data_IF_213610271570
#
_entry.id   IF_213610271570
#
_cell.length_a   1.000
_cell.length_b   1.000
_cell.length_c   1.000
_cell.angle_alpha   90.00
_cell.angle_beta   90.00
_cell.angle_gamma   90.00
#
_symmetry.space_group_name_H-M   'P 1'
#
loop_
_entity.id
_entity.type
_entity.pdbx_description
1 polymer ?
#
# COMPACT_ATOMS: atom_id res chain seq x y z
N UNK A 1 -0.82 0.44 9.75
CA UNK A 1 -1.00 1.72 9.05
C UNK A 1 -2.65 2.54 9.19
N UNK A 2 -2.48 3.50 9.48
CA UNK A 2 -3.86 4.65 9.51
C UNK A 2 -3.81 5.52 8.39
N UNK A 3 -5.08 6.27 7.88
CA UNK A 3 -5.34 7.10 7.51
C UNK A 3 -4.42 8.51 7.82
N UNK A 4 -4.07 9.42 6.62
CA UNK A 4 -2.93 10.41 7.25
C UNK A 4 -1.26 9.77 7.40
N UNK A 5 -0.61 8.88 7.58
CA UNK A 5 0.40 8.18 7.31
C UNK A 5 0.81 8.43 6.02
N UNK A 6 2.44 8.61 6.33
CA UNK A 6 3.01 8.59 5.08
C UNK A 6 3.78 7.26 4.70
N UNK A 7 3.95 6.89 3.27
CA UNK A 7 4.34 5.33 3.16
C UNK A 7 5.15 5.96 1.68
N UNK A 8 6.12 4.95 1.67
CA UNK A 8 7.18 4.67 0.45
C UNK A 8 6.33 3.36 0.01
N UNK A 9 6.21 2.81 -0.82
CA UNK A 9 6.11 1.20 -1.23
C UNK A 9 6.70 0.96 -2.69
N UNK A 10 6.79 -0.41 -3.12
CA UNK A 10 6.90 -1.00 -4.64
C UNK A 10 6.39 -2.29 -4.62
N UNK A 11 6.10 -2.76 -5.75
CA UNK A 11 5.33 -4.22 -6.33
C UNK A 11 6.14 -5.26 -5.79
N UNK A 12 6.14 -6.10 -4.84
CA UNK A 12 7.63 -7.29 -5.10
C UNK A 12 7.96 -8.14 -6.09
N UNK A 13 7.71 -7.73 -7.57
CA UNK A 13 7.71 -8.14 -8.78
C UNK A 13 8.70 -6.93 -9.07
N UNK A 14 8.89 -5.64 -8.32
CA UNK A 14 10.16 -4.81 -8.73
C UNK A 14 11.54 -5.45 -8.14
N UNK A 15 12.41 -4.93 -8.95
CA UNK A 15 13.59 -4.71 -8.46
C UNK A 15 14.04 -4.06 -6.65
N UNK A 16 15.16 -4.14 -6.66
CA UNK A 16 15.42 -3.77 -5.46
C UNK A 16 15.67 -2.23 -5.03
N UNK A 17 16.08 -1.51 -6.28
CA UNK A 17 16.14 0.16 -6.38
C UNK A 17 15.17 0.96 -6.33
N UNK A 18 13.86 0.60 -6.98
CA UNK A 18 12.39 1.04 -7.42
C UNK A 18 11.57 0.95 -6.05
N UNK A 19 11.62 2.68 -5.26
CA UNK A 19 10.87 2.80 -4.40
C UNK A 19 9.89 3.63 -4.99
N UNK A 20 8.07 3.52 -4.73
CA UNK A 20 7.47 4.54 -5.18
C UNK A 20 8.18 6.16 -3.89
N UNK A 21 7.82 7.33 -4.85
CA UNK A 21 7.50 8.16 -3.63
C UNK A 21 7.05 8.50 -2.72
N UNK A 22 6.90 9.56 -1.64
CA UNK A 22 5.91 9.05 -0.45
C UNK A 22 4.62 9.68 -0.84
N UNK A 23 4.14 8.56 -0.46
CA UNK A 23 2.18 8.29 -0.67
C UNK A 23 1.98 8.81 0.63
N UNK A 24 0.27 9.57 0.96
CA UNK A 24 -0.27 9.80 1.79
C UNK A 24 -1.34 8.85 1.98
N UNK A 25 -1.92 7.88 3.31
CA UNK A 25 -3.02 7.03 3.33
C UNK A 25 -4.29 7.62 3.04
N UNK A 26 -4.97 7.58 1.98
CA UNK A 26 -6.62 8.02 2.29
C UNK A 26 -7.45 7.88 3.13
N UNK A 27 -7.41 6.38 2.67
CA UNK A 27 -8.64 5.24 3.04
C UNK A 27 -8.48 3.76 3.50
N UNK A 28 -8.97 2.89 4.11
CA UNK A 28 -8.42 1.15 4.48
C UNK A 28 -9.28 0.62 4.53
N UNK A 29 -9.67 -0.48 3.89
CA UNK A 29 -10.62 -1.21 4.03
C UNK A 29 -9.88 -2.78 3.98
N UNK A 30 -10.51 -4.14 4.56
CA UNK A 30 -10.42 -4.96 4.51
C UNK A 30 -11.42 -5.82 3.50
N UNK A 31 -10.91 -6.33 2.52
CA UNK A 31 -10.90 -7.14 1.04
C UNK A 31 -11.02 -9.04 1.50
N UNK A 32 -12.42 -9.57 1.69
CA UNK A 32 -12.38 -11.02 2.39
C UNK A 32 -13.08 -11.62 0.89
N UNK A 33 -12.54 -12.41 -0.11
CA UNK A 33 -12.69 -12.94 -1.30
C UNK A 33 -12.43 -14.54 -1.08
N UNK A 34 -12.49 -14.70 -0.08
CA UNK A 34 -12.13 -16.46 0.53
C UNK A 34 -13.34 -17.75 0.30
N UNK A 35 -14.25 -16.85 0.11
CA UNK A 35 -15.08 -17.69 -0.49
C UNK A 35 -14.77 -18.11 -2.27
N UNK A 36 -14.35 -17.21 -3.01
CA UNK A 36 -13.87 -17.70 -4.21
C UNK A 36 -12.65 -18.24 -4.75
N UNK A 37 -12.02 -19.04 -3.58
CA UNK A 37 -10.74 -19.04 -3.20
C UNK A 37 -9.44 -18.14 -3.26
N UNK A 38 -9.86 -16.67 -2.98
CA UNK A 38 -8.64 -15.59 -2.71
C UNK A 38 -8.33 -15.61 -1.27
N UNK A 39 -7.92 -14.24 -1.11
CA UNK A 39 -7.57 -14.37 0.42
C UNK A 39 -7.90 -13.29 1.40
N UNK A 40 -8.18 -12.74 2.73
CA UNK A 40 -8.23 -11.99 3.20
C UNK A 40 -7.18 -10.79 3.36
N UNK A 41 -7.20 -9.75 2.86
CA UNK A 41 -6.39 -8.80 3.03
C UNK A 41 -6.62 -7.05 3.24
N UNK A 42 -5.75 -6.60 3.62
CA UNK A 42 -6.03 -5.47 4.57
C UNK A 42 -5.84 -4.07 3.14
N UNK A 43 -6.72 -3.64 2.32
CA UNK A 43 -6.07 -2.64 1.19
C UNK A 43 -6.23 -1.47 1.84
N UNK A 44 -4.95 -0.53 1.39
CA UNK A 44 -4.62 1.11 1.31
C UNK A 44 -4.85 1.62 0.47
N UNK A 45 -5.76 2.92 0.94
CA UNK A 45 -6.10 4.15 -0.88
C UNK A 45 -5.11 4.66 -0.28
N UNK A 46 -4.03 4.59 -1.54
CA UNK A 46 -2.79 5.71 -1.47
C UNK A 46 -2.54 6.52 -2.75
N UNK A 47 -2.60 8.23 -1.89
CA UNK A 47 -2.08 9.30 -2.59
C UNK A 47 -0.94 9.74 -3.35
N UNK A 48 0.01 9.34 -4.15
CA UNK A 48 0.78 9.56 -4.82
C UNK A 48 0.77 10.17 -6.61
N UNK A 49 2.19 10.58 -6.74
CA UNK A 49 2.08 11.52 -8.18
C UNK A 49 1.08 12.30 -8.68
N UNK A 50 0.26 12.04 -8.65
CA UNK A 50 -1.10 12.85 -8.75
C UNK A 50 -2.63 11.64 -8.70
N UNK A 51 -2.11 10.36 -8.53
CA UNK A 51 -3.54 9.42 -9.02
C UNK A 51 -3.77 8.65 -7.10
N UNK A 52 -4.68 7.75 -7.59
CA UNK A 52 -5.18 6.51 -6.19
C UNK A 52 -4.07 5.39 -6.77
N UNK A 53 -3.93 4.90 -5.45
CA UNK A 53 -3.05 3.32 -5.50
C UNK A 53 -4.13 2.60 -4.58
N UNK A 54 -4.37 1.09 -4.76
CA UNK A 54 -4.42 0.57 -4.09
C UNK A 54 -3.17 -0.10 -3.46
N UNK A 55 -2.76 -0.06 -2.31
CA UNK A 55 -1.36 -1.11 -1.68
C UNK A 55 -1.84 -2.59 -0.65
N UNK A 56 -1.10 -3.42 -0.40
CA UNK A 56 -1.04 -4.24 0.00
C UNK A 56 0.17 -4.83 0.76
N UNK A 57 0.52 -5.27 1.96
CA UNK A 57 1.65 -5.94 2.24
C UNK A 57 1.87 -7.41 1.54
N UNK A 58 0.47 -8.10 0.85
CA UNK A 58 1.17 -9.27 -0.07
C UNK A 58 1.41 -9.16 -1.01
N UNK A 59 0.84 -7.93 -2.17
CA UNK A 59 1.76 -7.64 -3.06
C UNK A 59 2.83 -6.58 -3.11
N UNK A 60 2.54 -5.80 -1.75
CA UNK A 60 4.02 -4.64 -2.14
C UNK A 60 4.54 -5.04 -0.67
N UNK A 61 6.02 -4.71 -0.73
CA UNK A 61 6.88 -4.10 -0.16
C UNK A 61 6.41 -2.45 0.36
N UNK A 62 6.15 -2.03 1.63
CA UNK A 62 5.97 -1.15 2.51
C UNK A 62 6.73 -0.12 3.34
N UNK A 63 7.32 0.79 3.35
CA UNK A 63 7.56 1.01 4.64
C UNK A 63 6.83 2.81 5.04
N UNK A 64 6.99 2.79 6.51
CA UNK A 64 6.60 3.95 7.13
C UNK A 64 8.05 4.86 6.70
N UNK A 65 7.54 6.26 6.62
CA UNK A 65 8.57 7.35 6.44
C UNK A 65 7.58 8.12 7.73
N UNK A 66 8.48 8.20 8.86
CA UNK A 66 8.19 9.29 10.28
C UNK A 66 9.29 10.07 9.92
N UNK A 67 8.69 11.23 10.44
CA UNK A 67 9.84 12.43 10.62
C UNK A 67 10.42 12.32 11.50
N UNK A 68 11.99 13.15 11.40
CA UNK A 68 12.63 12.70 12.48
C UNK A 68 12.55 14.09 13.00
#
# INVERSE_FOLDING_TARGET
MKVGDLISFKPKSFGDDDWSNPGIVLDSYEHDDRQTGGWKDLIWIVWIDGYKCMVNQRNDDVVYLTGS
#
